data_IF_519906196711
#
_entry.id   IF_519906196711
#
_cell.length_a   1.000
_cell.length_b   1.000
_cell.length_c   1.000
_cell.angle_alpha   90.00
_cell.angle_beta   90.00
_cell.angle_gamma   90.00
#
_symmetry.space_group_name_H-M   'P 1'
#
loop_
_entity.id
_entity.type
_entity.pdbx_description
1 polymer ?
#
# COMPACT_ATOMS: atom_id res chain seq x y z
N UNK A 1 24.86 -1.34 -29.03
CA UNK A 1 23.44 -2.13 -28.56
C UNK A 1 22.87 -1.07 -27.83
N UNK A 2 21.83 -0.41 -28.18
CA UNK A 2 21.37 0.54 -27.34
C UNK A 2 20.49 0.23 -26.41
N UNK A 3 21.32 0.78 -25.29
CA UNK A 3 20.17 0.67 -23.95
C UNK A 3 19.01 1.31 -24.17
N UNK A 4 17.52 0.17 -24.33
CA UNK A 4 17.13 0.77 -23.84
C UNK A 4 16.37 1.56 -22.86
N UNK A 5 16.04 2.65 -22.94
CA UNK A 5 15.57 3.50 -21.60
C UNK A 5 14.64 2.80 -20.70
N UNK A 6 14.75 2.37 -19.63
CA UNK A 6 14.12 1.93 -18.80
C UNK A 6 13.01 3.39 -18.65
N UNK A 7 11.87 2.69 -19.26
CA UNK A 7 10.82 3.76 -19.11
C UNK A 7 10.25 3.32 -17.74
N UNK A 8 9.77 4.24 -16.77
CA UNK A 8 9.91 4.27 -15.70
C UNK A 8 7.99 3.12 -15.67
N UNK A 9 7.93 2.22 -14.27
CA UNK A 9 6.69 1.35 -14.57
C UNK A 9 5.27 2.28 -14.19
N UNK A 10 5.79 3.61 -13.54
CA UNK A 10 4.42 4.70 -13.61
C UNK A 10 4.74 5.53 -14.48
N UNK A 11 4.00 6.40 -15.54
CA UNK A 11 4.32 6.97 -16.82
C UNK A 11 2.79 8.24 -16.97
N UNK A 12 3.61 9.45 -16.87
CA UNK A 12 2.79 10.77 -17.05
C UNK A 12 2.58 10.20 -18.57
N UNK A 13 1.54 11.04 -18.66
CA UNK A 13 0.66 11.22 -20.52
C UNK A 13 -0.42 12.31 -20.48
N UNK A 14 -0.25 12.65 -21.36
CA UNK A 14 -1.79 14.20 -21.56
C UNK A 14 -2.97 13.43 -21.32
N UNK A 15 -3.02 12.19 -20.72
CA UNK A 15 -4.54 11.73 -20.89
C UNK A 15 -4.73 11.45 -18.97
N UNK A 16 -3.49 11.28 -18.39
CA UNK A 16 -3.34 10.88 -17.23
C UNK A 16 -2.39 9.95 -16.97
N UNK A 17 -2.32 8.91 -15.88
CA UNK A 17 -0.82 8.25 -15.45
C UNK A 17 -1.23 6.90 -16.01
N UNK A 18 -0.47 5.94 -16.34
CA UNK A 18 -0.23 4.90 -17.11
C UNK A 18 0.83 4.23 -16.65
N UNK A 19 0.06 2.98 -15.60
CA UNK A 19 1.23 1.72 -15.18
C UNK A 19 1.40 0.76 -16.64
N UNK A 20 2.99 0.40 -16.43
CA UNK A 20 3.13 -0.26 -17.24
C UNK A 20 3.46 -1.50 -16.57
N UNK A 21 2.41 -2.10 -16.13
CA UNK A 21 2.23 -3.56 -15.47
C UNK A 21 1.80 -4.64 -16.00
N UNK A 22 2.69 -5.72 -16.14
CA UNK A 22 2.03 -6.70 -16.84
C UNK A 22 0.94 -7.35 -16.15
N UNK A 23 -0.26 -8.56 -16.69
CA UNK A 23 -1.23 -8.84 -16.19
C UNK A 23 -1.08 -9.35 -14.68
N UNK A 24 -0.11 -10.59 -14.69
CA UNK A 24 0.05 -10.75 -13.41
C UNK A 24 0.86 -10.17 -12.50
N UNK A 25 1.34 -8.51 -12.54
CA UNK A 25 1.63 -7.81 -11.66
C UNK A 25 0.12 -7.09 -11.17
N UNK A 26 -0.81 -6.83 -11.98
CA UNK A 26 -1.60 -6.26 -11.52
C UNK A 26 -2.66 -7.42 -10.87
N UNK A 27 -2.76 -8.50 -11.23
CA UNK A 27 -3.34 -9.60 -10.52
C UNK A 27 -2.81 -9.71 -9.25
N UNK A 28 -2.16 -9.44 -8.85
CA UNK A 28 -1.03 -9.66 -8.10
C UNK A 28 -1.33 -8.88 -7.04
N UNK A 29 -1.53 -7.71 -7.26
CA UNK A 29 -1.84 -5.92 -6.62
C UNK A 29 -3.17 -6.35 -5.96
N UNK A 30 -4.35 -6.45 -7.36
CA UNK A 30 -5.71 -6.70 -6.73
C UNK A 30 -5.92 -7.66 -5.65
N UNK A 31 -5.05 -8.85 -5.51
CA UNK A 31 -5.00 -9.62 -4.56
C UNK A 31 -4.81 -9.42 -3.43
N UNK A 32 -3.11 -8.32 -2.70
CA UNK A 32 -3.00 -7.82 -1.83
C UNK A 32 -3.85 -6.75 -1.93
N UNK A 33 -4.93 -6.19 -2.32
CA UNK A 33 -5.31 -4.88 -2.11
C UNK A 33 -7.20 -5.81 -1.26
N UNK A 34 -7.81 -7.23 -1.91
CA UNK A 34 -8.43 -8.15 -1.27
C UNK A 34 -8.23 -8.73 -0.15
N UNK A 35 -6.60 -8.95 0.59
CA UNK A 35 -6.35 -9.00 1.33
C UNK A 35 -6.31 -8.09 2.41
N UNK A 36 -5.80 -6.79 2.59
CA UNK A 36 -5.79 -5.75 3.33
C UNK A 36 -7.49 -5.41 3.68
N UNK A 37 -8.24 -5.24 2.81
CA UNK A 37 -9.85 -5.55 2.63
C UNK A 37 -10.25 -6.72 3.99
N UNK A 38 -9.67 -8.03 3.53
CA UNK A 38 -10.21 -8.83 4.80
C UNK A 38 -9.32 -8.46 6.01
N UNK A 39 -8.55 -8.10 6.05
CA UNK A 39 -7.56 -7.55 7.24
C UNK A 39 -8.38 -6.64 7.56
N UNK A 40 -9.26 -5.44 7.22
CA UNK A 40 -9.72 -4.51 8.05
C UNK A 40 -11.11 -4.72 8.11
N UNK A 41 -11.67 -6.01 7.96
CA UNK A 41 -13.16 -6.41 8.04
C UNK A 41 -12.84 -7.56 9.25
N UNK A 42 -11.68 -8.12 10.01
CA UNK A 42 -11.81 -9.06 10.56
C UNK A 42 -12.15 -8.19 12.08
N UNK A 43 -12.35 -9.09 12.72
CA UNK A 43 -12.88 -9.46 14.33
C UNK A 43 -11.60 -9.91 14.87
N UNK A 44 -11.13 -10.63 14.19
CA UNK A 44 -9.89 -11.40 14.77
C UNK A 44 -8.92 -10.31 15.32
N UNK A 45 -8.63 -10.61 17.05
CA UNK A 45 -7.65 -10.10 18.02
C UNK A 45 -6.22 -9.90 17.50
N UNK A 46 -5.97 -10.56 16.98
CA UNK A 46 -4.50 -11.28 16.77
C UNK A 46 -4.11 -10.58 15.31
N UNK A 47 -5.21 -9.78 14.72
CA UNK A 47 -4.94 -8.61 13.60
C UNK A 47 -5.01 -7.78 13.53
N UNK A 48 -5.20 -7.03 14.77
CA UNK A 48 -5.25 -5.39 15.37
C UNK A 48 -3.36 -4.89 15.26
N UNK A 49 -2.94 -5.83 15.44
CA UNK A 49 -1.61 -5.48 15.36
C UNK A 49 -0.40 -5.14 14.45
N UNK A 50 -1.13 -5.92 13.45
CA UNK A 50 -0.49 -5.75 11.99
C UNK A 50 -0.92 -4.76 11.39
N UNK A 51 -2.50 -3.56 11.33
CA UNK A 51 -2.94 -2.75 10.88
C UNK A 51 -2.37 -1.23 12.03
N UNK A 52 -1.47 -1.46 12.98
CA UNK A 52 -1.48 -0.04 13.92
C UNK A 52 -0.71 0.90 13.20
N UNK A 53 0.49 0.33 11.80
CA UNK A 53 0.80 1.83 11.42
C UNK A 53 -0.37 1.90 10.29
N UNK A 54 -1.62 1.45 10.18
CA UNK A 54 -2.19 1.98 8.60
C UNK A 54 -3.89 2.75 9.67
N UNK A 55 -3.74 2.25 10.47
CA UNK A 55 -4.71 3.45 11.69
C UNK A 55 -3.82 3.60 13.22
N UNK A 56 -2.96 4.46 13.18
CA UNK A 56 -2.08 5.33 13.74
C UNK A 56 -3.04 5.78 15.17
N UNK A 57 -2.34 5.63 16.42
CA UNK A 57 -3.16 6.83 17.49
C UNK A 57 -3.38 8.06 16.96
N UNK A 58 -4.23 8.49 17.28
CA UNK A 58 -4.49 9.93 17.29
C UNK A 58 -3.66 10.94 18.54
N UNK A 59 -3.26 10.33 19.53
CA UNK A 59 -2.86 10.36 20.92
C UNK A 59 -2.38 9.69 21.24
N UNK A 60 -0.74 9.99 21.53
CA UNK A 60 0.66 9.18 21.82
C UNK A 60 1.03 9.51 23.26
N UNK A 61 0.80 10.15 23.84
CA UNK A 61 0.96 10.54 25.67
C UNK A 61 0.14 9.44 26.41
N UNK A 62 0.62 9.00 27.80
CA UNK A 62 -0.14 8.34 28.20
C UNK A 62 -1.39 8.46 29.08
N UNK A 63 -1.56 9.78 29.20
CA UNK A 63 -2.16 10.57 30.22
C UNK A 63 -3.35 10.90 29.28
N UNK A 64 -3.30 10.42 28.04
CA UNK A 64 -4.50 10.98 26.57
C UNK A 64 -5.09 9.67 26.64
N UNK A 65 -4.88 8.37 26.96
CA UNK A 65 -5.90 6.97 27.01
C UNK A 65 -7.30 7.31 26.74
N UNK A 66 -8.31 7.90 27.57
CA UNK A 66 -9.30 8.17 27.68
C UNK A 66 -9.65 8.76 26.04
N UNK A 67 -8.71 9.81 25.76
CA UNK A 67 -9.34 10.59 24.71
C UNK A 67 -8.68 10.33 23.18
N UNK A 68 -8.04 8.89 23.12
CA UNK A 68 -7.71 8.07 22.45
C UNK A 68 -8.37 7.26 22.08
N UNK A 69 -9.18 6.20 23.21
CA UNK A 69 -9.95 5.28 23.31
C UNK A 69 -11.53 5.83 22.33
N UNK A 70 -11.72 7.16 22.59
CA UNK A 70 -12.81 7.64 22.46
C UNK A 70 -12.27 8.29 20.98
N UNK A 71 -11.72 8.66 20.51
CA UNK A 71 -11.19 8.59 18.93
C UNK A 71 -11.49 7.20 18.51
N UNK A 72 -10.78 6.20 18.37
CA UNK A 72 -11.08 5.13 17.88
C UNK A 72 -12.82 4.84 17.81
N UNK A 73 -13.06 5.22 18.93
CA UNK A 73 -14.68 4.80 18.92
C UNK A 73 -15.21 5.45 17.95
N UNK A 74 -15.30 6.60 18.01
CA UNK A 74 -15.69 7.51 16.92
C UNK A 74 -15.52 7.83 15.66
N UNK A 75 -14.18 7.57 15.51
CA UNK A 75 -13.58 7.41 13.67
C UNK A 75 -13.45 6.16 13.10
N UNK A 76 -12.84 4.78 13.77
CA UNK A 76 -12.73 4.12 13.27
C UNK A 76 -13.57 3.29 12.08
N UNK A 77 -14.85 3.50 12.28
CA UNK A 77 -15.21 2.84 11.17
C UNK A 77 -15.38 3.67 9.82
N UNK A 78 -15.29 4.98 9.94
CA UNK A 78 -15.56 6.17 8.54
C UNK A 78 -13.92 6.07 8.05
N UNK A 79 -13.08 5.52 8.98
CA UNK A 79 -11.48 5.81 8.42
C UNK A 79 -11.67 4.49 7.92
N UNK A 80 -12.04 2.79 8.04
CA UNK A 80 -12.44 1.61 7.53
C UNK A 80 -12.61 1.85 6.41
N UNK A 81 -14.10 2.57 6.35
CA UNK A 81 -15.03 3.10 5.39
C UNK A 81 -14.54 3.52 3.97
N UNK A 82 -13.59 4.55 4.30
CA UNK A 82 -12.61 5.38 3.32
C UNK A 82 -11.67 4.69 2.71
N UNK A 83 -11.37 4.04 3.52
CA UNK A 83 -10.15 2.72 2.80
C UNK A 83 -10.65 1.92 1.89
N UNK A 84 -11.75 1.30 2.20
CA UNK A 84 -12.36 0.71 1.38
C UNK A 84 -12.93 0.97 0.07
N UNK A 85 -13.79 2.34 -0.16
CA UNK A 85 -13.87 3.06 -1.03
C UNK A 85 -13.12 3.18 -2.27
N UNK A 86 -11.83 3.79 -1.49
CA UNK A 86 -10.41 3.82 -2.32
C UNK A 86 -10.05 3.00 -2.98
N UNK A 87 -10.07 1.80 -1.73
CA UNK A 87 -9.45 -0.05 -2.78
C UNK A 87 -10.27 -0.55 -3.61
N UNK A 88 -11.33 -0.03 -3.77
CA UNK A 88 -12.41 -0.49 -4.78
C UNK A 88 -12.52 0.34 -6.53
N UNK A 89 -12.05 1.95 -6.03
CA UNK A 89 -11.97 3.04 -7.16
C UNK A 89 -10.95 2.27 -7.87
N UNK A 90 -9.40 1.96 -7.02
CA UNK A 90 -8.46 1.59 -7.67
C UNK A 90 -8.19 0.27 -8.11
N UNK A 91 -9.09 -0.88 -7.57
CA UNK A 91 -9.17 -2.46 -8.47
C UNK A 91 -10.07 -2.13 -9.71
N UNK A 92 -10.87 -1.47 -9.79
CA UNK A 92 -11.93 -0.66 -10.92
C UNK A 92 -10.79 0.08 -12.00
N UNK A 93 -9.76 0.42 -11.49
CA UNK A 93 -8.75 1.48 -12.30
C UNK A 93 -7.91 0.55 -13.04
N UNK A 94 -7.31 -0.49 -12.04
CA UNK A 94 -6.51 -1.38 -12.56
C UNK A 94 -7.17 -2.05 -13.19
N UNK A 95 -8.11 -2.61 -13.47
CA UNK A 95 -8.54 -3.60 -14.21
C UNK A 95 -9.16 -2.83 -15.87
N UNK A 96 -9.70 -1.87 -15.51
CA UNK A 96 -9.96 -1.10 -17.01
C UNK A 96 -8.78 -0.66 -18.11
N UNK A 97 -7.36 -1.12 -17.27
CA UNK A 97 -6.36 -0.69 -18.58
C UNK A 97 -6.14 0.72 -19.10
N UNK A 98 -7.19 1.55 -18.33
CA UNK A 98 -7.19 3.29 -18.90
C UNK A 98 -6.28 4.04 -17.86
N UNK A 99 -5.78 5.07 -19.12
CA UNK A 99 -5.03 6.45 -17.78
C UNK A 99 -5.79 6.76 -16.76
N UNK A 100 -5.26 6.68 -15.51
CA UNK A 100 -5.55 6.62 -14.06
C UNK A 100 -5.18 8.51 -14.41
N UNK A 101 -6.88 9.39 -14.27
CA UNK A 101 -6.68 10.82 -13.44
C UNK A 101 -5.51 11.09 -12.46
N UNK A 102 -5.36 12.19 -11.58
CA UNK A 102 -4.84 13.05 -10.26
C UNK A 102 -5.50 12.26 -9.15
N UNK A 103 -6.91 11.95 -8.79
CA UNK A 103 -7.93 11.39 -7.75
C UNK A 103 -7.11 9.88 -7.94
N UNK A 104 -7.72 9.20 -9.02
CA UNK A 104 -7.70 7.93 -8.79
C UNK A 104 -5.46 7.23 -8.99
N UNK A 105 -4.98 8.00 -9.29
CA UNK A 105 -3.28 8.03 -8.63
C UNK A 105 -2.81 7.99 -7.29
N UNK A 106 -3.70 9.22 -6.75
CA UNK A 106 -3.32 9.37 -5.44
C UNK A 106 -4.12 7.91 -4.72
N UNK A 107 -5.40 7.55 -4.78
CA UNK A 107 -5.79 6.22 -4.20
C UNK A 107 -4.87 5.17 -4.51
N UNK A 108 -4.27 5.31 -5.90
CA UNK A 108 -3.18 3.82 -5.91
C UNK A 108 -2.69 4.17 -5.07
N UNK A 109 -1.68 5.23 -4.97
CA UNK A 109 -0.65 5.07 -4.00
C UNK A 109 -0.89 5.34 -2.37
N UNK A 110 -1.87 5.51 -2.10
CA UNK A 110 -2.49 5.37 -0.64
C UNK A 110 -2.54 4.02 -0.40
N UNK A 111 -3.47 3.18 -1.49
CA UNK A 111 -3.72 1.78 -1.16
C UNK A 111 -2.27 1.23 -1.05
N UNK A 112 -1.53 1.03 -2.32
CA UNK A 112 -0.62 0.58 -2.38
C UNK A 112 1.00 0.96 -0.82
N UNK A 113 0.48 2.05 -0.39
CA UNK A 113 1.14 2.20 0.79
C UNK A 113 0.54 1.45 1.88
N UNK A 114 -0.74 1.06 2.12
CA UNK A 114 -1.70 1.09 3.34
C UNK A 114 -1.27 -0.75 2.97
N UNK A 115 -0.91 -1.40 2.10
CA UNK A 115 -0.60 -2.79 1.90
C UNK A 115 1.02 -3.06 2.49
N UNK A 116 1.61 -2.03 1.78
CA UNK A 116 3.52 -1.57 2.13
C UNK A 116 3.52 -2.05 3.84
N UNK A 117 2.74 -0.97 4.48
CA UNK A 117 2.61 -0.36 5.93
C UNK A 117 1.87 -1.79 6.76
N UNK A 118 0.74 -2.86 6.33
CA UNK A 118 0.84 -4.12 7.16
C UNK A 118 2.02 -5.11 7.01
N UNK A 119 2.43 -5.35 5.81
CA UNK A 119 3.61 -6.20 5.23
C UNK A 119 4.72 -5.63 6.04
N UNK A 120 4.96 -4.44 6.17
CA UNK A 120 6.26 -4.09 6.78
C UNK A 120 6.02 -4.60 8.40
N UNK A 121 4.97 -4.42 9.30
CA UNK A 121 5.15 -4.53 10.26
C UNK A 121 4.98 -6.29 10.27
N UNK A 122 4.25 -7.09 9.68
CA UNK A 122 4.23 -8.64 9.65
C UNK A 122 6.01 -8.95 9.53
N UNK A 123 6.80 -8.03 8.60
CA UNK A 123 8.12 -8.50 8.68
C UNK A 123 9.57 -7.68 10.03
N UNK A 124 8.49 -7.02 10.87
CA UNK A 124 9.79 -6.06 11.29
C UNK A 124 9.96 -5.07 10.74
N UNK A 125 10.21 -4.74 9.70
CA UNK A 125 10.66 -4.02 9.11
C UNK A 125 10.79 -2.45 8.97
N UNK A 126 12.12 -1.76 9.50
CA UNK A 126 12.22 -0.37 9.96
C UNK A 126 12.57 0.57 9.23
N UNK A 127 13.08 1.86 9.39
CA UNK A 127 13.78 2.46 8.33
C UNK A 127 15.06 1.90 7.92
N UNK A 128 15.64 1.50 9.03
CA UNK A 128 17.56 1.55 8.83
C UNK A 128 17.50 -0.44 8.36
N UNK A 129 16.46 -0.93 8.02
CA UNK A 129 15.99 -2.25 7.28
C UNK A 129 17.10 -2.10 5.39
N UNK A 130 17.84 -3.25 5.70
CA UNK A 130 18.50 -3.06 4.64
C UNK A 130 18.33 -3.93 3.61
N UNK A 131 16.72 -4.03 2.81
CA UNK A 131 16.28 -4.65 1.51
C UNK A 131 16.95 -5.74 0.98
N UNK A 132 18.63 -5.47 0.70
CA UNK A 132 19.23 -6.34 -0.24
C UNK A 132 20.10 -7.17 0.90
N UNK A 133 19.68 -7.48 2.09
CA UNK A 133 20.88 -8.24 2.71
C UNK A 133 19.84 -9.21 3.26
N UNK A 134 18.83 -9.59 2.50
CA UNK A 134 18.04 -10.88 2.52
C UNK A 134 18.83 -11.84 2.06
N UNK A 135 18.89 -12.99 3.16
CA UNK A 135 19.35 -14.19 2.09
C UNK A 135 18.08 -15.06 1.48
N UNK A 136 18.75 -15.40 0.33
CA UNK A 136 17.60 -16.69 -0.19
C UNK A 136 16.97 -17.49 0.78
N UNK A 137 17.90 -18.37 1.69
CA UNK A 137 17.44 -19.09 2.75
C UNK A 137 16.52 -18.66 3.53
N UNK A 138 15.90 -17.46 3.64
CA UNK A 138 15.06 -16.65 4.70
C UNK A 138 13.52 -17.26 4.41
N UNK A 139 13.04 -17.58 6.11
CA UNK A 139 11.76 -17.88 6.02
C UNK A 139 10.57 -17.75 5.16
N UNK A 140 10.90 -15.97 5.27
CA UNK A 140 10.43 -15.37 4.74
C UNK A 140 10.59 -14.26 3.34
N UNK A 141 11.67 -15.19 2.54
CA UNK A 141 12.53 -14.34 1.49
C UNK A 141 11.49 -13.80 0.43
N UNK A 142 10.00 -14.45 0.22
CA UNK A 142 9.41 -14.06 -0.38
C UNK A 142 8.42 -12.77 -0.04
N UNK A 143 8.00 -12.79 1.03
CA UNK A 143 7.39 -11.67 1.51
C UNK A 143 8.53 -9.76 1.67
N UNK A 144 9.57 -10.45 1.98
CA UNK A 144 11.03 -9.50 1.60
C UNK A 144 10.89 -8.70 0.11
N UNK A 145 11.06 -9.77 -0.67
CA UNK A 145 10.88 -9.46 -2.21
C UNK A 145 9.29 -8.81 -2.52
N UNK A 146 8.77 -9.19 -2.14
CA UNK A 146 7.57 -8.31 -2.12
C UNK A 146 7.26 -6.73 -1.66
N UNK A 147 7.78 -7.18 -0.40
CA UNK A 147 7.77 -5.47 0.19
C UNK A 147 8.96 -4.56 -0.67
N UNK A 148 10.02 -4.78 -1.47
CA UNK A 148 11.18 -4.39 -2.00
C UNK A 148 10.08 -4.18 -3.47
N UNK A 149 9.51 -5.19 -4.10
CA UNK A 149 8.63 -4.04 -5.36
C UNK A 149 7.62 -3.51 -4.84
N UNK A 150 6.76 -3.40 -3.80
CA UNK A 150 5.81 -2.41 -3.52
C UNK A 150 6.47 -1.01 -2.96
N UNK A 151 7.86 -1.31 -2.20
CA UNK A 151 8.23 -0.16 -2.34
C UNK A 151 8.58 0.67 -3.78
N UNK A 152 9.41 -0.20 -4.39
CA UNK A 152 9.63 0.61 -5.78
C UNK A 152 8.69 0.72 -6.51
N UNK A 153 7.18 0.17 -6.29
CA UNK A 153 6.45 0.84 -7.29
C UNK A 153 5.28 2.00 -6.41
N UNK A 154 5.50 1.84 -5.41
CA UNK A 154 5.31 3.08 -4.49
C UNK A 154 6.16 4.56 -5.05
N UNK A 155 7.26 4.32 -4.96
CA UNK A 155 8.53 5.72 -5.17
C UNK A 155 8.44 5.54 -6.33
N UNK A 156 8.10 4.85 -7.44
CA UNK A 156 8.17 5.10 -8.98
C UNK A 156 6.56 6.23 -9.20
N UNK A 157 5.46 6.34 -8.31
CA UNK A 157 4.29 6.34 -8.95
C UNK A 157 4.29 7.71 -8.32
N UNK A 158 5.13 8.22 -6.89
CA UNK A 158 5.42 9.08 -6.25
C UNK A 158 6.01 9.99 -7.23
N UNK A 159 7.55 9.96 -7.87
CA UNK A 159 8.14 10.44 -8.73
C UNK A 159 6.91 10.69 -10.07
N UNK A 160 6.24 9.93 -10.27
CA UNK A 160 5.53 9.86 -11.53
C UNK A 160 4.54 11.54 -11.46
N UNK A 161 4.05 11.61 -10.06
CA UNK A 161 3.18 12.33 -9.77
C UNK A 161 3.61 14.04 -9.14
N UNK A 162 4.77 14.19 -8.18
CA UNK A 162 5.82 15.07 -8.05
C UNK A 162 5.92 15.61 -9.05
N UNK A 163 5.99 15.57 -10.80
CA UNK A 163 6.80 15.76 -12.02
C UNK A 163 5.71 16.49 -12.56
#
# INVERSE_FOLDING_TARGET
MGLRRNRSVVGRTSKGYVLRLSRDEIDLIVRLLDELRALMLSDDPETAPLMRRLFPPAYHLQDDAEAEAEYQRLMREDLVASHLESIGRVETALNSGEPMNDSTVQGFMQALNGVRLVLGTLLDVSEEHDLTSVRDDHPMAAEHHLYGFLSYLLESTVLAVSR
#
